data_IF_717652814906
#
_entry.id   IF_717652814906
#
_cell.length_a   1.000
_cell.length_b   1.000
_cell.length_c   1.000
_cell.angle_alpha   90.00
_cell.angle_beta   90.00
_cell.angle_gamma   90.00
#
_symmetry.space_group_name_H-M   'P 1'
#
loop_
_entity.id
_entity.type
_entity.pdbx_description
1 polymer ?
#
# COMPACT_ATOMS: atom_id res chain seq x y z
N UNK A 1 -12.92 -10.49 2.83
CA UNK A 1 -11.06 -10.11 3.28
C UNK A 1 -10.36 -11.27 3.31
N UNK A 2 -9.14 -10.84 2.99
CA UNK A 2 -7.82 -11.63 2.54
C UNK A 2 -6.57 -11.18 3.31
N UNK A 3 -6.03 -12.07 4.35
CA UNK A 3 -4.81 -11.68 4.90
C UNK A 3 -3.58 -12.20 4.27
N UNK A 4 -2.91 -11.42 3.92
CA UNK A 4 -1.66 -11.38 3.13
C UNK A 4 -2.00 -12.29 1.80
N UNK A 5 -2.58 -12.33 0.95
CA UNK A 5 -3.06 -12.96 -0.16
C UNK A 5 -1.92 -13.10 -0.75
N UNK A 6 -0.72 -12.21 -0.89
CA UNK A 6 0.23 -12.32 -2.15
C UNK A 6 1.48 -13.06 -1.05
N UNK A 7 1.17 -13.34 0.15
CA UNK A 7 2.77 -14.88 0.45
C UNK A 7 3.04 -15.38 -0.46
N UNK A 8 4.61 -15.29 -0.17
CA UNK A 8 5.36 -16.40 -0.85
C UNK A 8 4.95 -16.72 -2.70
N UNK A 9 4.50 -15.80 -3.58
CA UNK A 9 4.27 -15.48 -5.06
C UNK A 9 5.16 -14.53 -5.53
N UNK A 10 5.69 -14.87 -6.54
CA UNK A 10 6.48 -13.73 -7.19
C UNK A 10 5.88 -12.57 -7.58
N UNK A 11 6.75 -11.53 -7.97
CA UNK A 11 6.12 -10.11 -8.00
C UNK A 11 5.18 -10.19 -9.09
N UNK A 12 5.40 -11.09 -9.89
CA UNK A 12 4.27 -10.65 -11.17
C UNK A 12 3.02 -11.38 -10.90
N UNK A 13 3.40 -12.51 -10.62
CA UNK A 13 1.89 -12.85 -9.63
C UNK A 13 1.11 -12.40 -8.85
N UNK A 14 1.89 -11.72 -7.77
CA UNK A 14 1.49 -10.85 -6.67
C UNK A 14 0.40 -9.80 -7.15
N UNK A 15 1.02 -8.61 -8.35
CA UNK A 15 0.21 -8.48 -9.28
C UNK A 15 -1.17 -8.80 -9.83
N UNK A 16 -1.42 -9.99 -10.40
CA UNK A 16 -2.30 -10.13 -11.19
C UNK A 16 -3.32 -10.90 -10.34
N UNK A 17 -3.23 -11.62 -8.92
CA UNK A 17 -3.82 -11.57 -8.05
C UNK A 17 -4.56 -10.51 -7.31
N UNK A 18 -3.81 -9.62 -6.87
CA UNK A 18 -4.39 -8.34 -6.52
C UNK A 18 -5.51 -7.46 -7.32
N UNK A 19 -4.97 -7.64 -8.60
CA UNK A 19 -5.72 -6.74 -9.78
C UNK A 19 -7.08 -7.66 -9.85
N UNK A 20 -6.56 -9.13 -10.08
CA UNK A 20 -8.27 -9.91 -9.98
C UNK A 20 -8.95 -9.53 -9.21
N UNK A 21 -8.39 -10.13 -7.70
CA UNK A 21 -9.17 -9.89 -6.69
C UNK A 21 -10.58 -8.17 -6.80
N UNK A 22 -9.61 -6.85 -6.85
CA UNK A 22 -10.42 -5.57 -7.15
C UNK A 22 -10.84 -5.62 -8.34
N UNK A 23 -10.62 -6.32 -9.36
CA UNK A 23 -11.71 -5.97 -10.61
C UNK A 23 -12.75 -7.06 -10.64
N UNK A 24 -12.49 -8.49 -10.01
CA UNK A 24 -13.53 -9.39 -9.53
C UNK A 24 -14.84 -8.41 -8.39
N UNK A 25 -14.50 -7.79 -7.48
CA UNK A 25 -14.94 -7.51 -6.65
C UNK A 25 -15.76 -6.11 -7.26
N UNK A 26 -15.13 -5.04 -7.52
CA UNK A 26 -16.13 -4.29 -8.55
C UNK A 26 -17.04 -4.61 -9.47
N UNK A 27 -16.96 -5.83 -10.12
CA UNK A 27 -17.79 -6.13 -11.10
C UNK A 27 -18.86 -6.58 -10.62
N UNK A 28 -18.81 -6.85 -9.45
CA UNK A 28 -20.35 -7.84 -8.76
C UNK A 28 -20.68 -6.90 -7.13
N UNK A 29 -19.98 -5.59 -7.31
CA UNK A 29 -20.51 -4.40 -6.12
C UNK A 29 -20.24 -5.34 -4.73
N UNK A 30 -18.67 -5.77 -4.88
CA UNK A 30 -18.47 -6.70 -3.54
C UNK A 30 -17.13 -5.30 -2.74
N UNK A 31 -17.71 -5.36 -1.33
CA UNK A 31 -16.48 -4.91 -0.93
C UNK A 31 -15.16 -5.79 -0.74
N UNK A 32 -13.96 -5.36 -0.81
CA UNK A 32 -12.59 -6.22 -0.64
C UNK A 32 -12.00 -5.60 0.65
N UNK A 33 -11.76 -6.06 1.91
CA UNK A 33 -10.68 -5.50 2.43
C UNK A 33 -9.69 -6.21 2.40
N UNK A 34 -8.29 -6.72 2.08
CA UNK A 34 -7.20 -6.39 1.93
C UNK A 34 -6.17 -6.16 3.13
N UNK A 35 -5.91 -7.16 4.07
CA UNK A 35 -4.56 -6.70 5.17
C UNK A 35 -2.70 -7.04 3.98
N UNK A 36 -2.12 -5.63 3.57
CA UNK A 36 -1.11 -6.03 2.89
C UNK A 36 0.12 -5.17 3.97
N UNK A 37 1.17 -6.12 3.78
CA UNK A 37 2.61 -5.04 4.31
C UNK A 37 3.84 -4.99 3.11
N UNK A 38 3.45 -4.49 1.99
CA UNK A 38 3.34 -3.74 1.20
C UNK A 38 2.75 -2.77 0.81
N UNK A 39 3.27 -1.21 1.15
CA UNK A 39 2.76 0.17 1.03
C UNK A 39 2.19 0.31 -0.57
N UNK A 40 3.10 0.04 -1.16
CA UNK A 40 3.36 -0.29 -2.53
C UNK A 40 2.23 -1.06 -3.10
N UNK A 41 1.58 -1.99 -3.14
CA UNK A 41 1.15 -2.86 -3.08
C UNK A 41 -0.48 -1.83 -2.68
N UNK A 42 -0.74 -1.82 -1.53
CA UNK A 42 -1.63 -1.16 -0.82
C UNK A 42 -1.81 0.07 -1.35
N UNK A 43 -1.27 1.17 -2.65
CA UNK A 43 -1.62 2.07 -3.01
C UNK A 43 -2.65 1.85 -4.61
N UNK A 44 -2.49 0.62 -5.11
CA UNK A 44 -3.05 0.04 -6.03
C UNK A 44 -4.43 0.14 -5.67
N UNK A 45 -5.33 -0.08 -4.35
CA UNK A 45 -6.88 -0.01 -4.01
C UNK A 45 -6.94 1.49 -4.20
N UNK A 46 -8.21 1.87 -3.50
CA UNK A 46 -8.94 2.92 -3.68
C UNK A 46 -8.43 3.83 -2.38
N UNK A 47 -8.63 3.03 -0.95
CA UNK A 47 -8.57 3.84 -0.16
C UNK A 47 -7.60 2.67 1.13
N UNK A 48 -6.95 3.63 1.96
CA UNK A 48 -6.22 3.08 3.11
C UNK A 48 -7.44 3.40 4.05
N UNK A 49 -6.75 1.95 4.87
CA UNK A 49 -7.47 2.03 6.16
C UNK A 49 -6.30 1.89 7.27
N UNK A 50 -5.66 2.92 8.32
CA UNK A 50 -4.39 2.72 9.12
C UNK A 50 -4.28 2.48 9.97
N UNK A 51 -3.65 1.80 10.87
CA UNK A 51 -3.89 0.76 12.25
C UNK A 51 -2.79 1.03 12.84
N UNK A 52 -2.78 1.26 13.97
CA UNK A 52 -2.05 1.44 15.10
C UNK A 52 -2.64 1.15 16.61
N UNK A 53 -1.99 0.03 17.07
CA UNK A 53 -2.28 -0.55 18.51
C UNK A 53 -3.51 -0.87 18.36
N UNK A 54 -4.11 -1.24 17.38
CA UNK A 54 -5.87 -2.17 17.08
C UNK A 54 -6.70 -0.94 17.23
N UNK A 55 -6.41 0.42 16.65
CA UNK A 55 -7.30 1.39 16.38
C UNK A 55 -7.04 1.93 14.89
N UNK A 56 -8.10 2.39 14.23
CA UNK A 56 -8.13 2.91 12.88
C UNK A 56 -7.55 4.91 13.37
N UNK A 57 -6.32 4.77 13.05
CA UNK A 57 -5.81 6.10 13.59
C UNK A 57 -6.17 7.00 11.83
N UNK A 58 -6.39 6.11 10.54
CA UNK A 58 -6.57 7.24 9.71
C UNK A 58 -7.48 6.49 8.54
N UNK A 59 -8.27 7.25 7.91
CA UNK A 59 -8.92 6.38 6.95
C UNK A 59 -8.87 7.71 5.92
N UNK A 60 -7.95 6.77 4.61
CA UNK A 60 -7.52 8.27 3.71
C UNK A 60 -7.68 7.29 1.88
N UNK A 61 -7.52 8.31 0.82
CA UNK A 61 -7.25 7.92 -0.11
C UNK A 61 -5.89 7.34 -0.35
N UNK A 62 -5.77 6.02 -1.34
CA UNK A 62 -4.81 5.56 -1.32
C UNK A 62 -3.86 6.07 -2.57
N UNK A 63 -3.14 7.45 -1.95
CA UNK A 63 -2.45 8.41 -2.42
C UNK A 63 -1.42 8.64 -1.88
N UNK A 64 -0.40 9.43 -2.70
CA UNK A 64 0.45 10.50 -2.15
C UNK A 64 0.04 11.26 -0.40
N UNK A 65 -0.39 11.55 -0.57
CA UNK A 65 -1.34 12.25 1.01
C UNK A 65 -1.60 11.20 1.77
N UNK A 66 -1.49 10.01 1.67
CA UNK A 66 -1.52 9.23 2.86
C UNK A 66 0.36 9.23 3.58
N UNK A 67 1.10 9.74 2.72
CA UNK A 67 2.67 10.18 2.93
C UNK A 67 3.25 10.48 4.42
N UNK A 68 2.76 11.09 4.83
CA UNK A 68 3.00 11.81 6.38
C UNK A 68 2.05 11.14 7.33
N UNK A 69 1.29 10.32 7.12
CA UNK A 69 0.35 9.39 8.14
C UNK A 69 1.53 7.96 8.19
N UNK A 70 1.96 7.97 6.74
CA UNK A 70 2.45 6.41 6.39
C UNK A 70 3.76 6.50 6.94
N UNK A 71 4.45 7.15 6.66
CA UNK A 71 5.85 7.91 7.87
C UNK A 71 5.93 8.14 9.38
N UNK A 72 4.75 8.38 9.83
CA UNK A 72 4.67 8.49 11.39
C UNK A 72 4.13 7.48 11.75
N UNK A 73 3.59 6.35 10.83
CA UNK A 73 2.88 4.90 11.59
C UNK A 73 4.43 4.00 11.32
N UNK A 74 4.51 4.17 10.22
CA UNK A 74 6.47 3.29 10.07
C UNK A 74 7.21 3.57 11.21
N UNK A 75 7.52 4.98 10.93
CA UNK A 75 8.52 5.48 11.89
C UNK A 75 10.05 5.94 10.70
N UNK A 76 9.03 5.78 9.65
CA UNK A 76 10.56 5.80 8.22
C UNK A 76 9.97 7.00 7.18
N UNK A 77 11.62 7.51 6.31
CA UNK A 77 11.12 8.61 5.60
C UNK A 77 10.67 7.86 4.18
N UNK A 78 9.86 8.26 3.74
CA UNK A 78 9.35 8.59 1.93
C UNK A 78 9.28 9.00 1.23
N UNK A 79 9.62 9.19 -0.09
CA UNK A 79 9.36 9.89 -1.25
C UNK A 79 8.51 9.80 -2.30
N UNK A 80 7.82 10.06 -2.24
CA UNK A 80 6.86 9.93 -3.67
C UNK A 80 7.64 10.40 -4.77
N UNK A 81 7.40 9.34 -5.87
CA UNK A 81 7.83 9.31 -7.06
C UNK A 81 6.77 8.71 -8.30
N UNK A 82 6.64 9.02 -9.29
CA UNK A 82 5.93 9.11 -10.41
C UNK A 82 6.85 7.98 -11.38
N UNK A 83 6.26 6.75 -11.87
CA UNK A 83 6.71 6.04 -12.89
C UNK A 83 6.44 6.13 -13.98
N UNK A 84 7.17 5.70 -15.06
CA UNK A 84 7.21 6.05 -16.49
C UNK A 84 5.20 5.95 -17.19
N UNK A 85 4.73 5.26 -16.38
CA UNK A 85 3.43 4.69 -16.51
C UNK A 85 2.49 6.23 -15.98
N UNK A 86 3.00 6.78 -15.24
CA UNK A 86 2.35 8.19 -13.83
C UNK A 86 1.84 7.60 -12.50
N UNK A 87 1.95 6.40 -12.02
CA UNK A 87 1.70 5.77 -10.99
C UNK A 87 2.32 5.84 -9.99
N UNK A 88 1.55 6.28 -8.76
CA UNK A 88 2.41 6.67 -7.61
C UNK A 88 3.56 5.40 -7.12
N UNK A 89 4.50 5.79 -6.84
CA UNK A 89 5.29 4.65 -6.00
C UNK A 89 6.10 5.33 -5.18
N UNK A 90 6.08 4.97 -3.78
CA UNK A 90 6.80 4.84 -2.76
C UNK A 90 7.72 4.51 -2.47
N UNK A 91 9.06 5.25 -2.66
CA UNK A 91 10.72 5.09 -2.00
C UNK A 91 10.69 4.68 -0.62
N UNK A 92 11.44 3.96 0.21
CA UNK A 92 12.36 4.19 1.32
C UNK A 92 12.96 5.35 1.11
N UNK A 93 13.69 6.46 1.74
CA UNK A 93 14.85 7.00 1.89
C UNK A 93 15.68 6.78 2.98
N UNK A 94 16.86 6.15 2.91
CA UNK A 94 17.78 5.98 3.45
C UNK A 94 18.36 7.22 3.51
N UNK A 95 18.24 7.96 4.84
CA UNK A 95 19.39 9.20 5.05
C UNK A 95 20.58 8.98 4.69
N UNK A 96 21.75 9.33 3.37
CA UNK A 96 22.74 9.53 2.94
C UNK A 96 23.63 10.30 4.01
N UNK A 97 23.69 9.26 5.05
CA UNK A 97 24.99 9.89 5.83
C UNK A 97 24.67 9.26 7.20
N UNK A 98 25.99 8.47 7.63
CA UNK A 98 26.40 8.25 9.03
C UNK A 98 25.07 7.95 9.90
N UNK A 99 25.14 6.21 10.31
CA UNK A 99 25.32 5.45 11.18
C UNK A 99 26.59 5.63 11.80
N UNK A 100 26.54 5.78 13.41
CA UNK A 100 28.04 5.39 14.06
C UNK A 100 28.40 4.05 13.67
#
# INVERSE_FOLDING_TARGET
MVDEPVAALDPGLQYQLLSTIDRFAKERNHAVLAVLHDINHALDFERLLLVEQGRIIQDCPADYRALVDLERLYGIQLEHLRDSQGRSVLIQVHPSGIYP
#
